data_IF_517164604736
#
_entry.id   IF_517164604736
#
_cell.length_a   1.000
_cell.length_b   1.000
_cell.length_c   1.000
_cell.angle_alpha   90.00
_cell.angle_beta   90.00
_cell.angle_gamma   90.00
#
_symmetry.space_group_name_H-M   'P 1'
#
loop_
_entity.id
_entity.type
_entity.pdbx_description
1 polymer ?
#
# COMPACT_ATOMS: atom_id res chain seq x y z
N UNK A 1 26.28 -21.21 -27.75
CA UNK A 1 25.39 -21.37 -26.80
C UNK A 1 24.25 -21.60 -27.75
N UNK A 2 23.22 -22.59 -27.37
CA UNK A 2 21.67 -23.28 -28.04
C UNK A 2 20.53 -21.91 -27.91
N UNK A 3 20.19 -21.76 -28.72
CA UNK A 3 18.79 -20.69 -28.95
C UNK A 3 18.21 -21.40 -27.72
N UNK A 4 17.76 -22.71 -27.55
CA UNK A 4 16.99 -22.82 -26.86
C UNK A 4 16.97 -22.84 -25.03
N UNK A 5 18.65 -22.58 -25.11
CA UNK A 5 19.12 -22.04 -23.47
C UNK A 5 18.73 -20.78 -23.08
N UNK A 6 18.92 -19.74 -23.96
CA UNK A 6 18.67 -18.34 -23.82
C UNK A 6 17.24 -18.36 -23.99
N UNK A 7 16.08 -19.03 -24.56
CA UNK A 7 14.64 -18.87 -24.71
C UNK A 7 14.34 -18.67 -23.36
N UNK A 8 14.46 -20.16 -22.59
CA UNK A 8 14.59 -20.89 -20.89
C UNK A 8 14.32 -20.07 -20.02
N UNK A 9 16.13 -19.25 -20.25
CA UNK A 9 16.35 -18.42 -19.35
C UNK A 9 15.50 -16.84 -19.27
N UNK A 10 14.92 -16.69 -20.45
CA UNK A 10 14.66 -15.65 -20.65
C UNK A 10 12.84 -15.56 -19.78
N UNK A 11 12.08 -16.93 -19.88
CA UNK A 11 11.21 -17.45 -19.28
C UNK A 11 11.20 -17.43 -17.81
N UNK A 12 12.24 -17.88 -17.35
CA UNK A 12 12.70 -17.85 -16.00
C UNK A 12 12.79 -16.66 -15.24
N UNK A 13 13.65 -15.66 -16.18
CA UNK A 13 13.72 -13.90 -16.20
C UNK A 13 12.45 -13.19 -15.49
N UNK A 14 11.52 -13.82 -16.55
CA UNK A 14 10.01 -12.96 -16.84
C UNK A 14 9.31 -13.42 -15.90
N UNK A 15 9.68 -14.72 -15.47
CA UNK A 15 8.51 -15.19 -14.22
C UNK A 15 8.84 -14.99 -12.51
N UNK A 16 10.19 -14.72 -12.61
CA UNK A 16 10.92 -14.14 -11.48
C UNK A 16 10.74 -12.58 -11.44
N UNK A 17 10.47 -11.86 -12.03
CA UNK A 17 10.16 -10.43 -12.56
C UNK A 17 8.37 -10.13 -11.81
N UNK A 18 7.63 -11.40 -12.26
CA UNK A 18 6.29 -11.50 -12.04
C UNK A 18 6.18 -11.72 -10.36
N UNK A 19 6.84 -12.68 -10.20
CA UNK A 19 6.66 -13.03 -8.68
C UNK A 19 6.96 -12.22 -7.63
N UNK A 20 8.70 -11.59 -7.84
CA UNK A 20 9.32 -10.26 -7.28
C UNK A 20 8.21 -9.54 -7.15
N UNK A 21 7.67 -9.04 -8.10
CA UNK A 21 6.44 -7.86 -7.76
C UNK A 21 5.41 -8.22 -6.91
N UNK A 22 4.77 -9.58 -7.60
CA UNK A 22 3.60 -9.71 -6.15
C UNK A 22 4.07 -9.96 -4.83
N UNK A 23 5.69 -10.40 -4.37
CA UNK A 23 5.81 -10.59 -3.43
C UNK A 23 6.12 -8.92 -2.55
N UNK A 24 7.22 -8.19 -3.70
CA UNK A 24 6.90 -6.37 -3.07
C UNK A 24 5.43 -5.91 -2.83
N UNK A 25 4.54 -6.24 -3.56
CA UNK A 25 3.26 -5.65 -3.27
C UNK A 25 2.25 -6.46 -1.77
N UNK A 26 2.48 -7.86 -1.64
CA UNK A 26 2.37 -7.89 0.08
C UNK A 26 2.85 -7.29 1.00
N UNK A 27 4.33 -7.57 1.21
CA UNK A 27 5.55 -6.88 1.35
C UNK A 27 4.94 -5.44 2.34
N UNK A 28 5.01 -4.71 1.18
CA UNK A 28 4.09 -3.42 1.20
C UNK A 28 2.73 -3.34 1.89
N UNK A 29 1.89 -4.24 1.34
CA UNK A 29 0.58 -4.08 2.36
C UNK A 29 0.89 -4.52 3.83
N UNK A 30 1.40 -5.13 3.94
CA UNK A 30 2.12 -5.54 5.89
C UNK A 30 2.68 -4.26 6.09
N UNK A 31 3.74 -3.79 5.61
CA UNK A 31 4.40 -2.82 6.58
C UNK A 31 3.08 -1.51 6.53
N UNK A 32 2.38 -1.36 5.38
CA UNK A 32 1.44 -0.60 5.31
C UNK A 32 0.21 -0.79 6.38
N UNK A 33 -0.40 -1.55 6.89
CA UNK A 33 -1.43 -1.99 7.32
C UNK A 33 -0.46 -2.00 9.27
N UNK A 34 1.24 -2.23 9.40
CA UNK A 34 1.99 -2.21 10.61
C UNK A 34 1.68 -0.42 11.31
N UNK A 35 2.02 0.47 9.81
CA UNK A 35 1.77 1.79 10.23
C UNK A 35 1.41 2.35 10.86
N UNK A 36 -0.20 1.67 9.66
CA UNK A 36 -1.88 2.42 10.26
C UNK A 36 -2.28 1.99 11.46
N UNK A 37 -1.86 0.84 11.98
CA UNK A 37 -2.07 0.11 12.93
C UNK A 37 -1.38 0.74 14.33
N UNK A 38 -0.36 1.56 14.22
CA UNK A 38 0.40 1.94 15.13
C UNK A 38 -0.49 3.52 15.57
N UNK A 39 -1.03 4.19 14.77
CA UNK A 39 -1.82 4.89 14.46
C UNK A 39 -3.69 4.62 15.39
N UNK A 40 -3.31 3.40 15.83
CA UNK A 40 -5.15 2.37 16.02
C UNK A 40 -5.96 2.72 15.28
N UNK A 41 -5.43 2.87 13.43
CA UNK A 41 -6.30 2.79 12.36
C UNK A 41 -6.06 1.19 11.87
N UNK A 42 -7.53 0.96 11.21
CA UNK A 42 -7.69 -0.17 10.55
C UNK A 42 -7.08 0.41 8.69
N UNK A 43 -6.34 -0.07 7.88
CA UNK A 43 -5.86 0.15 6.28
C UNK A 43 -7.10 0.21 5.42
N UNK A 44 -8.01 -0.74 6.16
CA UNK A 44 -9.36 -0.77 5.51
C UNK A 44 -9.82 0.50 5.43
N UNK A 45 -10.66 0.49 6.57
CA UNK A 45 -11.03 1.70 6.88
C UNK A 45 -10.75 2.81 6.50
N UNK A 46 -9.11 3.14 6.69
CA UNK A 46 -8.45 4.21 5.84
C UNK A 46 -8.43 4.25 4.33
N UNK A 47 -9.00 3.38 4.22
CA UNK A 47 -9.01 3.27 2.31
C UNK A 47 -10.23 3.41 1.72
N UNK A 48 -11.17 2.82 2.45
CA UNK A 48 -12.63 3.21 2.39
C UNK A 48 -12.57 4.67 2.55
N UNK A 49 -12.47 5.47 3.47
CA UNK A 49 -12.30 6.55 3.82
C UNK A 49 -11.74 7.49 3.17
N UNK A 50 -11.07 7.64 2.54
CA UNK A 50 -10.40 7.89 1.18
C UNK A 50 -10.94 7.56 -0.10
N UNK A 51 -11.42 7.08 -0.44
CA UNK A 51 -12.54 6.49 -1.34
C UNK A 51 -14.12 7.58 -1.15
N UNK A 52 -14.10 7.23 -0.21
CA UNK A 52 -15.61 8.35 0.47
C UNK A 52 -15.45 9.93 0.12
N UNK A 53 -14.07 10.34 0.50
CA UNK A 53 -13.98 11.32 0.14
C UNK A 53 -13.09 11.91 -0.91
N UNK A 54 -13.51 11.00 -2.04
CA UNK A 54 -13.08 11.26 -3.37
C UNK A 54 -11.18 11.30 -3.81
N UNK A 55 -10.67 11.15 -2.67
CA UNK A 55 -9.28 11.28 -3.52
C UNK A 55 -8.83 10.41 -3.92
N UNK A 56 -8.29 10.53 -4.90
CA UNK A 56 -7.58 9.67 -5.82
C UNK A 56 -6.08 9.72 -5.53
N UNK A 57 -5.58 9.41 -4.42
CA UNK A 57 -4.28 9.15 -4.29
C UNK A 57 -3.60 7.59 -4.50
N UNK A 58 -2.79 7.74 -5.66
CA UNK A 58 -2.00 6.70 -5.89
C UNK A 58 -1.49 5.48 -4.27
N UNK A 59 -2.22 4.11 -4.10
CA UNK A 59 -1.65 3.68 -2.91
C UNK A 59 0.28 3.34 -2.24
N UNK A 60 0.94 3.59 -3.62
CA UNK A 60 1.99 4.01 -2.96
C UNK A 60 2.67 5.01 -2.25
N UNK A 61 2.06 6.08 -2.77
CA UNK A 61 2.54 7.36 -2.07
C UNK A 61 2.06 7.91 -1.02
N UNK A 62 0.43 7.46 -0.83
CA UNK A 62 -0.06 7.26 0.89
C UNK A 62 1.03 6.75 1.40
N UNK A 63 1.64 5.57 1.49
CA UNK A 63 2.87 5.10 1.77
C UNK A 63 3.62 5.39 2.33
N UNK A 64 4.29 6.02 1.09
CA UNK A 64 5.57 6.65 1.16
C UNK A 64 5.27 7.73 2.60
N UNK A 65 4.24 8.92 1.90
CA UNK A 65 3.54 9.65 3.22
C UNK A 65 2.92 9.22 4.35
N UNK A 66 2.80 8.23 4.88
CA UNK A 66 2.72 7.84 6.34
C UNK A 66 3.47 7.26 6.69
N UNK A 67 5.01 6.56 5.82
CA UNK A 67 5.99 6.18 6.63
C UNK A 67 6.63 7.52 6.98
N UNK A 68 7.07 8.27 6.15
CA UNK A 68 8.15 9.47 6.21
C UNK A 68 7.49 10.33 7.02
N UNK A 69 6.04 10.85 6.98
CA UNK A 69 5.13 11.85 7.97
C UNK A 69 4.36 11.64 8.76
N UNK A 70 4.57 11.39 9.76
CA UNK A 70 4.24 10.73 11.05
C UNK A 70 3.06 11.97 11.29
N UNK A 71 3.25 12.99 11.04
CA UNK A 71 2.04 14.18 11.55
C UNK A 71 1.17 13.75 10.13
N UNK A 72 0.89 13.60 9.07
CA UNK A 72 0.13 13.36 7.99
C UNK A 72 -0.54 11.96 8.51
N UNK A 73 -0.33 11.25 9.11
CA UNK A 73 -0.62 9.86 9.75
C UNK A 73 -1.31 10.67 10.37
N UNK A 74 -1.28 10.86 11.63
CA UNK A 74 -1.90 11.82 12.44
C UNK A 74 -2.86 12.55 12.63
N UNK A 75 -2.75 13.22 11.28
CA UNK A 75 -3.96 14.11 10.88
C UNK A 75 -4.98 12.75 9.82
N UNK A 76 -4.65 12.14 9.08
CA UNK A 76 -5.61 11.17 9.21
C UNK A 76 -6.58 10.58 9.79
N UNK A 77 -5.70 10.10 11.09
CA UNK A 77 -6.41 9.39 11.99
C UNK A 77 -7.21 10.86 12.76
N UNK A 78 -6.83 11.48 13.18
CA UNK A 78 -7.70 13.07 13.44
C UNK A 78 -9.37 13.27 12.59
N UNK A 79 -8.52 13.31 11.35
CA UNK A 79 -10.06 13.08 10.24
C UNK A 79 -10.70 12.12 10.22
N UNK A 80 -10.01 11.38 10.12
CA UNK A 80 -11.21 9.68 10.41
C UNK A 80 -12.13 9.78 11.86
N UNK A 81 -11.72 10.18 12.41
CA UNK A 81 -11.89 10.23 13.45
C UNK A 81 -13.19 10.88 13.84
N UNK A 82 -13.06 12.29 13.21
CA UNK A 82 -14.37 13.35 13.23
C UNK A 82 -15.16 13.04 12.42
N UNK A 83 -14.73 12.47 11.00
CA UNK A 83 -15.75 11.86 10.13
C UNK A 83 -16.56 10.60 10.90
N UNK A 84 -16.39 9.91 11.70
CA UNK A 84 -17.15 9.01 12.50
C UNK A 84 -17.93 9.67 13.34
N UNK A 85 -17.32 10.51 14.36
CA UNK A 85 -18.34 11.64 15.23
C UNK A 85 -19.73 12.57 14.59
N UNK A 86 -19.30 12.29 13.40
CA UNK A 86 -20.58 13.19 12.21
C UNK A 86 -21.34 12.41 11.65
N UNK A 87 -21.08 11.08 12.06
CA UNK A 87 -21.95 10.13 11.22
C UNK A 87 -23.16 9.24 12.10
N UNK A 88 -22.64 9.59 13.33
CA UNK A 88 -23.25 8.61 14.60
C UNK A 88 -23.70 9.86 15.50
#
# INVERSE_FOLDING_TARGET
>A
MSLTRVNKNEKIKTTYRRLKKRKNQQLSKLCFNAVVNLFYMRYTTLFIFLKLQKLSINSNVLRCLLLEESGTTSIFNYWLKSYRLKKY
#
